data_IF_294523072715
#
_entry.id   IF_294523072715
#
_cell.length_a   1.000
_cell.length_b   1.000
_cell.length_c   1.000
_cell.angle_alpha   90.00
_cell.angle_beta   90.00
_cell.angle_gamma   90.00
#
_symmetry.space_group_name_H-M   'P 1'
#
loop_
_entity.id
_entity.type
_entity.pdbx_description
1 polymer ?
#
# COMPACT_ATOMS: atom_id res chain seq x y z
N UNK A 1 30.09 -47.93 -1.03
CA UNK A 1 29.78 -46.32 -1.75
C UNK A 1 28.60 -46.18 -0.72
N UNK A 2 27.98 -46.41 0.27
CA UNK A 2 27.26 -46.21 1.50
C UNK A 2 28.31 -45.31 2.47
N UNK A 3 29.51 -45.46 2.95
CA UNK A 3 30.07 -45.30 4.11
C UNK A 3 30.83 -43.39 4.01
N UNK A 4 31.02 -42.97 2.76
CA UNK A 4 31.36 -41.90 2.39
C UNK A 4 29.81 -40.79 2.33
N UNK A 5 28.82 -41.14 2.16
CA UNK A 5 27.37 -40.28 1.86
C UNK A 5 27.50 -39.92 3.42
N UNK A 6 27.74 -41.13 4.18
CA UNK A 6 27.63 -40.48 6.12
C UNK A 6 28.01 -39.38 6.27
N UNK A 7 29.40 -39.69 5.91
CA UNK A 7 30.60 -38.67 6.29
C UNK A 7 30.40 -36.93 6.05
N UNK A 8 29.46 -37.54 4.63
CA UNK A 8 29.34 -36.00 3.62
C UNK A 8 27.79 -35.04 4.19
N UNK A 9 27.11 -35.89 4.99
CA UNK A 9 25.71 -35.52 5.49
C UNK A 9 26.43 -34.63 6.70
N UNK A 10 27.39 -35.73 7.76
CA UNK A 10 27.43 -35.09 8.91
C UNK A 10 28.25 -33.69 8.68
N UNK A 11 28.91 -33.56 7.79
CA UNK A 11 30.00 -32.39 7.63
C UNK A 11 29.05 -31.12 7.38
N UNK A 12 28.22 -31.64 6.11
CA UNK A 12 27.25 -30.64 6.02
C UNK A 12 26.54 -30.17 7.25
N UNK A 13 25.73 -30.95 8.25
CA UNK A 13 24.87 -30.62 9.38
C UNK A 13 25.61 -29.93 10.52
N UNK A 14 27.27 -29.98 10.58
CA UNK A 14 28.11 -29.14 11.49
C UNK A 14 27.89 -27.74 11.09
N UNK A 15 28.57 -28.13 9.47
CA UNK A 15 28.57 -26.99 9.18
C UNK A 15 27.23 -25.65 8.93
N UNK A 16 26.41 -26.62 9.09
CA UNK A 16 24.68 -25.57 9.45
C UNK A 16 24.87 -25.10 10.85
N UNK A 17 24.89 -25.82 11.40
CA UNK A 17 25.06 -25.65 12.59
C UNK A 17 25.92 -24.55 13.30
N UNK A 18 27.26 -24.43 12.96
CA UNK A 18 28.40 -23.64 13.17
C UNK A 18 28.10 -22.06 12.57
N UNK A 19 27.12 -21.94 11.25
CA UNK A 19 26.90 -20.57 10.55
C UNK A 19 25.34 -20.37 11.59
N UNK A 20 24.39 -21.39 11.67
CA UNK A 20 23.30 -20.80 12.01
C UNK A 20 23.63 -21.02 13.80
N UNK A 21 23.55 -19.85 13.90
CA UNK A 21 22.95 -19.61 15.54
C UNK A 21 22.03 -19.71 16.17
N UNK A 22 21.43 -20.89 16.34
CA UNK A 22 19.93 -21.36 16.87
C UNK A 22 20.06 -21.41 18.13
N UNK A 23 20.57 -21.27 18.46
CA UNK A 23 20.62 -20.98 20.55
C UNK A 23 19.40 -21.03 20.87
N UNK A 24 19.16 -22.71 20.94
CA UNK A 24 18.34 -23.00 21.66
C UNK A 24 18.19 -22.55 23.17
N UNK A 25 17.59 -21.57 23.86
CA UNK A 25 17.43 -20.81 24.68
C UNK A 25 16.42 -21.88 25.74
N UNK A 26 16.83 -22.47 27.15
CA UNK A 26 15.67 -22.99 27.76
C UNK A 26 14.13 -22.32 28.42
N UNK A 27 14.51 -21.18 28.36
CA UNK A 27 12.97 -20.47 29.19
C UNK A 27 12.01 -20.47 27.75
N UNK A 28 12.21 -19.82 26.67
CA UNK A 28 11.39 -19.86 25.86
C UNK A 28 11.50 -19.99 24.10
N UNK A 29 11.93 -20.71 23.98
CA UNK A 29 11.63 -21.21 22.03
C UNK A 29 12.69 -20.28 21.46
N UNK A 30 12.37 -20.63 19.82
CA UNK A 30 13.24 -20.39 19.25
C UNK A 30 13.79 -18.66 18.46
N UNK A 31 14.62 -18.50 19.28
CA UNK A 31 14.89 -17.00 19.50
C UNK A 31 15.76 -16.50 18.30
N UNK A 32 15.32 -16.30 17.16
CA UNK A 32 16.17 -15.76 16.39
C UNK A 32 16.29 -14.23 17.08
N UNK A 33 17.77 -13.79 16.87
CA UNK A 33 18.23 -12.21 16.96
C UNK A 33 17.45 -11.08 15.90
N UNK A 34 15.77 -11.23 16.19
CA UNK A 34 15.02 -9.70 15.80
C UNK A 34 15.36 -9.05 16.81
N UNK A 35 16.34 -8.03 16.69
CA UNK A 35 16.42 -7.09 17.35
C UNK A 35 15.51 -6.38 17.81
N UNK A 36 14.58 -5.80 18.78
CA UNK A 36 13.42 -5.22 18.48
C UNK A 36 13.38 -4.28 17.44
N UNK A 37 11.58 -4.86 16.92
CA UNK A 37 11.23 -3.63 15.74
C UNK A 37 10.65 -2.56 16.28
N UNK A 38 11.19 -1.84 16.59
CA UNK A 38 10.90 -0.52 17.05
C UNK A 38 9.89 0.45 15.62
N UNK A 39 8.70 -0.39 15.56
CA UNK A 39 7.79 0.10 14.31
C UNK A 39 7.66 2.07 14.82
N UNK A 40 8.79 2.93 14.53
CA UNK A 40 8.60 4.41 14.61
C UNK A 40 7.51 4.76 13.80
N UNK A 41 6.46 4.63 13.77
CA UNK A 41 4.91 5.56 13.39
C UNK A 41 5.48 6.92 13.07
N UNK A 42 5.16 7.71 11.42
CA UNK A 42 5.55 9.11 11.87
C UNK A 42 7.04 9.10 11.11
N UNK A 43 8.17 8.54 11.20
CA UNK A 43 9.01 8.98 10.15
C UNK A 43 8.81 9.36 9.29
N UNK A 44 9.07 10.36 8.70
CA UNK A 44 9.30 11.00 6.95
C UNK A 44 9.69 10.19 6.19
N UNK A 45 8.58 9.76 5.41
CA UNK A 45 8.85 8.82 4.58
C UNK A 45 8.17 7.31 4.61
N UNK A 46 7.76 6.57 5.99
CA UNK A 46 6.93 5.84 6.17
C UNK A 46 5.35 6.00 5.64
N UNK A 47 4.59 4.63 5.71
CA UNK A 47 3.34 4.49 5.15
C UNK A 47 2.50 5.15 6.20
N UNK A 48 2.98 5.40 7.91
CA UNK A 48 2.39 5.71 8.53
C UNK A 48 2.54 7.72 9.10
N UNK A 49 3.26 7.96 7.95
CA UNK A 49 3.81 9.36 7.77
C UNK A 49 2.30 10.76 7.44
N UNK A 50 2.27 11.67 8.96
CA UNK A 50 0.98 12.27 8.54
C UNK A 50 1.28 13.58 7.26
N UNK A 51 2.64 13.82 7.35
CA UNK A 51 2.81 14.47 5.87
C UNK A 51 2.65 13.78 4.90
N UNK A 52 3.06 12.75 4.51
CA UNK A 52 2.41 11.90 3.53
C UNK A 52 1.21 11.68 2.98
N UNK A 53 0.41 11.49 4.15
CA UNK A 53 -1.10 11.25 3.60
C UNK A 53 -1.13 12.91 3.66
N UNK A 54 -1.26 13.85 4.31
CA UNK A 54 -1.39 14.77 3.51
C UNK A 54 -1.15 15.92 2.24
N UNK A 55 0.05 14.95 1.47
CA UNK A 55 0.62 15.12 0.05
C UNK A 55 -0.51 14.71 -0.70
N UNK A 56 -0.87 13.10 -0.54
CA UNK A 56 -1.48 12.65 -1.40
C UNK A 56 -2.76 12.89 -1.13
N UNK A 57 -3.44 13.40 -0.21
CA UNK A 57 -4.75 13.67 -0.32
C UNK A 57 -5.00 15.27 -1.09
N UNK A 58 -3.69 15.93 -0.61
CA UNK A 58 -4.01 17.04 -1.48
C UNK A 58 -4.25 17.01 -3.16
N UNK A 59 -2.77 15.84 -3.78
CA UNK A 59 -2.92 15.18 -5.21
C UNK A 59 -4.36 14.74 -5.61
N UNK A 60 -5.33 14.23 -4.49
CA UNK A 60 -6.16 13.28 -5.16
C UNK A 60 -7.84 14.28 -4.97
N UNK A 61 -7.72 15.61 -3.92
CA UNK A 61 -8.40 16.51 -3.93
C UNK A 61 -8.03 17.47 -4.86
N UNK A 62 -6.84 17.95 -5.31
CA UNK A 62 -6.51 18.97 -6.54
C UNK A 62 -7.01 17.97 -8.27
N UNK A 63 -6.68 16.43 -8.64
CA UNK A 63 -6.81 15.16 -9.51
C UNK A 63 -8.15 15.57 -9.29
N UNK A 64 -9.18 15.05 -8.61
CA UNK A 64 -10.78 14.91 -8.62
C UNK A 64 -11.24 15.98 -8.33
N UNK A 65 -11.33 17.21 -8.14
CA UNK A 65 -11.54 18.49 -7.98
C UNK A 65 -11.27 19.49 -9.61
N UNK A 66 -10.32 19.11 -10.43
CA UNK A 66 -10.06 19.30 -11.58
C UNK A 66 -11.15 18.41 -12.46
N UNK A 67 -11.37 17.07 -11.98
CA UNK A 67 -12.26 16.28 -12.67
C UNK A 67 -13.60 16.60 -12.84
N UNK A 68 -14.01 16.71 -11.69
CA UNK A 68 -15.29 17.28 -11.29
C UNK A 68 -15.39 18.65 -11.52
N UNK A 69 -14.59 20.05 -11.86
CA UNK A 69 -14.64 20.97 -12.30
C UNK A 69 -14.73 20.88 -13.55
N UNK A 70 -13.96 20.12 -14.47
CA UNK A 70 -13.92 19.82 -15.74
C UNK A 70 -15.41 19.46 -16.44
N UNK A 71 -16.07 18.27 -15.92
CA UNK A 71 -17.30 17.74 -15.81
C UNK A 71 -18.35 18.79 -15.60
N UNK A 72 -18.63 19.91 -15.17
CA UNK A 72 -19.44 20.71 -14.55
C UNK A 72 -19.11 22.11 -15.89
N UNK A 73 -18.06 22.21 -16.02
CA UNK A 73 -18.02 22.97 -17.21
C UNK A 73 -18.07 22.64 -18.54
N UNK A 74 -18.04 21.49 -18.70
CA UNK A 74 -18.28 20.59 -19.62
C UNK A 74 -19.85 20.47 -19.85
N UNK A 75 -20.68 20.41 -18.60
CA UNK A 75 -21.92 20.16 -18.93
C UNK A 75 -22.57 21.35 -18.67
N UNK A 76 -21.80 22.59 -18.42
CA UNK A 76 -22.53 24.09 -18.56
C UNK A 76 -22.53 24.75 -19.80
N UNK A 77 -21.21 24.12 -20.85
CA UNK A 77 -21.31 24.42 -22.01
C UNK A 77 -22.35 23.39 -23.05
N UNK A 78 -22.39 22.51 -22.25
CA UNK A 78 -23.00 21.80 -23.30
C UNK A 78 -24.84 21.75 -22.90
N UNK A 79 -24.82 22.51 -21.84
CA UNK A 79 -26.47 22.56 -21.11
C UNK A 79 -27.25 23.74 -22.30
N UNK A 80 -28.68 23.83 -22.83
CA UNK A 80 -29.04 23.82 -23.52
C UNK A 80 -29.47 25.98 -23.17
N UNK A 81 -29.16 26.56 -23.83
CA UNK A 81 -29.08 27.53 -23.37
C UNK A 81 -30.37 28.51 -22.26
N UNK A 82 -31.62 27.55 -23.07
CA UNK A 82 -33.22 27.75 -22.21
C UNK A 82 -33.29 26.46 -22.00
N UNK A 83 -34.50 27.14 -20.76
CA UNK A 83 -35.04 25.99 -19.80
C UNK A 83 -36.10 25.24 -20.68
N UNK A 84 -36.14 23.97 -20.73
CA UNK A 84 -36.56 22.86 -21.80
C UNK A 84 -37.94 22.86 -20.57
N UNK A 85 -39.22 23.39 -20.96
CA UNK A 85 -40.35 23.13 -20.45
C UNK A 85 -40.84 22.35 -21.23
N UNK A 86 -42.00 21.10 -20.23
CA UNK A 86 -42.81 20.23 -21.16
C UNK A 86 -44.03 20.94 -21.08
N UNK A 87 -45.25 21.60 -22.47
CA UNK A 87 -46.18 22.18 -21.90
C UNK A 87 -47.15 21.28 -23.02
N UNK A 88 -48.52 20.84 -22.53
CA UNK A 88 -49.36 20.08 -23.72
C UNK A 88 -48.56 19.23 -24.44
N UNK A 89 -47.52 18.44 -24.29
CA UNK A 89 -46.72 17.47 -24.73
C UNK A 89 -45.63 18.31 -25.68
N UNK A 90 -45.47 19.53 -26.04
CA UNK A 90 -44.28 19.92 -26.51
C UNK A 90 -43.22 20.64 -25.63
N UNK A 91 -42.24 20.51 -26.12
CA UNK A 91 -41.02 21.37 -25.63
C UNK A 91 -41.11 22.83 -25.68
N UNK A 92 -41.18 23.38 -24.63
CA UNK A 92 -40.84 24.73 -24.93
C UNK A 92 -39.64 25.34 -24.16
N UNK A 93 -38.66 26.38 -25.29
CA UNK A 93 -37.70 26.91 -24.46
C UNK A 93 -38.34 28.46 -23.66
N UNK A 94 -38.17 28.32 -22.49
CA UNK A 94 -38.49 29.88 -21.34
C UNK A 94 -36.97 30.23 -20.37
#
# INVERSE_FOLDING_TARGET
MRHGTHFWLAGAIIVCAAMGAVQWSEDGGLSFSIQSAEARVGRPATPASVAGVARRTTRRAVVGGAAVGAAAAGAAVAAPACARVLVNGVWVCR
#
